data_IF_758403530643
#
_entry.id   IF_758403530643
#
_cell.length_a   1.000
_cell.length_b   1.000
_cell.length_c   1.000
_cell.angle_alpha   90.00
_cell.angle_beta   90.00
_cell.angle_gamma   90.00
#
_symmetry.space_group_name_H-M   'P 1'
#
loop_
_entity.id
_entity.type
_entity.pdbx_description
1 polymer ?
#
# COMPACT_ATOMS: atom_id res chain seq x y z
N UNK A 1 -63.95 -34.58 55.63
CA UNK A 1 -64.47 -33.83 55.27
C UNK A 1 -63.57 -32.67 55.17
N UNK A 2 -63.37 -31.94 53.74
CA UNK A 2 -62.72 -31.14 53.45
C UNK A 2 -61.59 -31.21 52.33
N UNK A 3 -60.69 -31.19 51.24
CA UNK A 3 -59.78 -31.38 50.80
C UNK A 3 -59.08 -30.16 50.73
N UNK A 4 -57.83 -29.76 50.51
CA UNK A 4 -57.20 -28.35 50.13
C UNK A 4 -55.87 -29.30 48.88
N UNK A 5 -56.10 -28.64 47.71
CA UNK A 5 -55.59 -29.20 46.65
C UNK A 5 -53.94 -28.82 46.31
N UNK A 6 -52.97 -29.47 45.97
CA UNK A 6 -51.79 -28.54 45.56
C UNK A 6 -51.92 -28.20 45.19
N UNK A 7 -51.80 -26.69 44.21
CA UNK A 7 -51.89 -25.46 43.50
C UNK A 7 -50.43 -26.00 42.63
N UNK A 8 -50.64 -26.44 41.02
CA UNK A 8 -49.74 -26.28 40.05
C UNK A 8 -49.43 -25.05 40.09
N UNK A 9 -47.97 -24.60 40.30
CA UNK A 9 -47.25 -23.45 40.05
C UNK A 9 -47.49 -23.59 38.57
N UNK A 10 -47.86 -23.10 37.28
CA UNK A 10 -47.51 -23.13 35.62
C UNK A 10 -45.85 -22.85 35.87
N UNK A 11 -45.24 -23.57 35.51
CA UNK A 11 -43.58 -23.48 34.52
C UNK A 11 -44.53 -22.68 33.45
N UNK A 12 -44.01 -21.40 33.85
CA UNK A 12 -44.19 -20.31 32.04
C UNK A 12 -42.49 -21.11 31.54
N UNK A 13 -42.46 -21.37 30.56
CA UNK A 13 -40.94 -21.56 29.18
C UNK A 13 -41.19 -20.39 29.05
N UNK A 14 -39.75 -19.97 29.96
CA UNK A 14 -39.07 -18.58 29.83
C UNK A 14 -38.31 -18.90 28.18
N UNK A 15 -39.23 -18.45 27.07
CA UNK A 15 -38.66 -18.50 25.72
C UNK A 15 -37.33 -17.55 25.77
N UNK A 16 -36.15 -18.08 25.52
CA UNK A 16 -35.37 -17.67 25.31
C UNK A 16 -35.32 -17.21 23.95
N UNK A 17 -35.77 -16.42 23.42
CA UNK A 17 -35.45 -15.46 22.10
C UNK A 17 -33.77 -15.34 21.79
N UNK A 18 -33.64 -15.74 21.64
CA UNK A 18 -31.96 -15.90 20.87
C UNK A 18 -32.56 -14.53 19.53
N UNK A 19 -32.59 -13.57 19.65
CA UNK A 19 -32.12 -12.57 18.70
C UNK A 19 -30.96 -12.84 17.91
N UNK A 20 -30.70 -13.79 16.87
CA UNK A 20 -29.91 -13.88 16.03
C UNK A 20 -29.80 -12.77 15.02
N UNK A 21 -28.79 -11.42 15.88
CA UNK A 21 -28.06 -10.49 15.30
C UNK A 21 -27.41 -10.81 14.09
N UNK A 22 -27.81 -10.89 13.05
CA UNK A 22 -26.93 -11.55 11.76
C UNK A 22 -26.71 -10.00 11.72
N UNK A 23 -25.75 -9.39 12.16
CA UNK A 23 -25.00 -8.48 11.68
C UNK A 23 -24.49 -8.51 10.23
N UNK A 24 -25.56 -7.94 9.18
CA UNK A 24 -25.32 -8.24 7.81
C UNK A 24 -24.15 -7.15 7.39
N UNK A 25 -23.39 -7.38 6.91
CA UNK A 25 -22.85 -6.74 6.40
C UNK A 25 -23.06 -5.86 5.41
N UNK A 26 -23.03 -4.54 5.40
CA UNK A 26 -23.81 -3.75 4.48
C UNK A 26 -23.95 -3.60 3.05
N UNK A 27 -24.44 -3.68 2.23
CA UNK A 27 -24.29 -4.15 0.70
C UNK A 27 -23.39 -2.95 -0.14
N UNK A 28 -22.82 -3.81 -0.89
CA UNK A 28 -21.41 -2.62 -1.58
C UNK A 28 -22.44 -1.52 -2.44
N UNK A 29 -21.80 -0.50 -1.84
CA UNK A 29 -22.41 0.65 -2.68
C UNK A 29 -22.10 0.95 -3.86
N UNK A 30 -22.94 1.73 -4.41
CA UNK A 30 -23.36 2.38 -6.04
C UNK A 30 -22.01 3.09 -6.65
N UNK A 31 -21.37 1.91 -7.91
CA UNK A 31 -20.08 1.90 -8.73
C UNK A 31 -20.40 3.19 -9.40
N UNK A 32 -19.34 4.32 -9.27
CA UNK A 32 -19.27 5.46 -9.51
C UNK A 32 -18.43 5.79 -10.48
N UNK A 33 -17.18 4.87 -10.65
CA UNK A 33 -16.37 5.06 -11.76
C UNK A 33 -16.21 3.63 -12.41
N UNK A 34 -15.65 3.62 -13.36
CA UNK A 34 -15.77 2.02 -13.92
C UNK A 34 -14.22 1.95 -15.15
N UNK A 35 -13.10 1.56 -14.69
CA UNK A 35 -12.14 1.33 -15.73
C UNK A 35 -11.93 0.03 -15.73
N UNK A 36 -11.15 -0.61 -16.98
CA UNK A 36 -10.31 -1.79 -17.67
C UNK A 36 -10.21 -2.71 -16.26
N UNK A 37 -9.71 -2.52 -15.50
CA UNK A 37 -9.29 -3.74 -13.98
C UNK A 37 -10.15 -3.40 -12.55
N UNK A 38 -10.54 -1.99 -12.64
CA UNK A 38 -10.88 -1.94 -11.46
C UNK A 38 -12.73 -0.82 -11.34
N UNK A 39 -13.26 -1.40 -10.78
CA UNK A 39 -14.47 -0.34 -10.39
C UNK A 39 -14.70 0.36 -8.75
N UNK A 40 -14.64 1.78 -9.03
CA UNK A 40 -14.90 2.47 -7.77
C UNK A 40 -16.31 2.66 -7.38
N UNK A 41 -16.68 2.18 -6.00
CA UNK A 41 -17.56 3.24 -5.22
C UNK A 41 -17.14 3.88 -4.20
N UNK A 42 -17.86 4.58 -4.02
CA UNK A 42 -17.88 5.87 -2.86
C UNK A 42 -19.59 6.19 -1.83
N UNK A 43 -19.29 6.38 -0.36
CA UNK A 43 -20.01 6.49 0.13
C UNK A 43 -19.40 8.25 1.10
N UNK A 44 -18.15 8.15 1.45
CA UNK A 44 -17.36 9.48 1.32
C UNK A 44 -18.12 10.98 0.56
N UNK A 45 -17.86 11.55 1.32
CA UNK A 45 -18.36 13.04 0.55
C UNK A 45 -16.77 13.83 0.43
N UNK A 46 -15.84 13.53 0.74
CA UNK A 46 -14.66 13.82 0.28
C UNK A 46 -14.13 14.24 -1.40
N UNK A 47 -13.81 15.53 -1.94
CA UNK A 47 -13.08 15.26 -3.20
C UNK A 47 -12.10 13.86 -3.74
N UNK A 48 -12.52 14.00 -4.63
CA UNK A 48 -11.25 12.68 -5.32
C UNK A 48 -10.97 13.46 -6.80
N UNK A 49 -8.97 13.52 -6.59
CA UNK A 49 -8.72 14.30 -7.70
C UNK A 49 -8.87 13.42 -8.93
N UNK A 50 -8.48 14.07 -10.12
CA UNK A 50 -9.14 13.58 -11.70
C UNK A 50 -7.84 12.29 -12.31
N UNK A 51 -6.89 12.17 -11.44
CA UNK A 51 -6.29 11.10 -11.85
C UNK A 51 -5.99 10.15 -10.92
N UNK A 52 -6.90 10.12 -9.46
CA UNK A 52 -6.84 9.24 -8.71
C UNK A 52 -7.52 7.41 -8.72
N UNK A 53 -8.52 7.34 -9.59
CA UNK A 53 -9.32 5.99 -9.98
C UNK A 53 -8.54 5.77 -11.54
N UNK A 54 -8.13 6.59 -12.26
CA UNK A 54 -7.47 5.88 -13.01
C UNK A 54 -5.59 5.52 -12.93
N UNK A 55 -5.34 6.20 -11.64
CA UNK A 55 -4.05 5.75 -11.04
C UNK A 55 -4.14 4.38 -10.54
N UNK A 56 -5.13 3.92 -9.82
CA UNK A 56 -5.26 2.96 -9.00
C UNK A 56 -5.59 1.62 -10.06
N UNK A 57 -6.16 1.71 -11.37
CA UNK A 57 -6.59 0.74 -12.15
C UNK A 57 -5.47 0.60 -13.02
N UNK A 58 -4.32 1.66 -13.28
CA UNK A 58 -2.83 0.91 -13.76
C UNK A 58 -2.29 0.47 -12.74
N UNK A 59 -2.50 0.87 -11.52
CA UNK A 59 -1.60 -0.20 -10.29
C UNK A 59 -2.30 -1.50 -10.07
N UNK A 60 -3.64 -1.96 -10.57
CA UNK A 60 -4.17 -3.32 -10.87
C UNK A 60 -3.55 -3.68 -11.76
N UNK A 61 -3.52 -3.17 -13.27
CA UNK A 61 -3.01 -3.44 -14.46
C UNK A 61 -1.31 -3.82 -14.04
N UNK A 62 -0.25 -3.11 -13.41
CA UNK A 62 0.93 -3.40 -13.50
C UNK A 62 1.46 -4.64 -12.09
N UNK A 63 0.27 -4.66 -11.35
CA UNK A 63 0.37 -5.71 -10.45
C UNK A 63 -0.68 -6.64 -11.14
N UNK A 64 -1.08 -7.15 -11.68
CA UNK A 64 -1.70 -8.31 -12.59
C UNK A 64 -0.72 -8.88 -13.38
N UNK A 65 -0.55 -7.98 -14.29
CA UNK A 65 0.92 -7.92 -14.98
C UNK A 65 1.94 -8.90 -14.49
N UNK A 66 2.59 -8.37 -13.06
CA UNK A 66 3.75 -8.74 -12.29
C UNK A 66 3.85 -9.96 -11.95
N UNK A 67 2.11 -10.55 -11.75
CA UNK A 67 1.85 -11.69 -10.93
C UNK A 67 1.57 -12.43 -11.77
N UNK A 68 1.39 -12.09 -13.11
CA UNK A 68 0.88 -12.88 -14.09
C UNK A 68 -0.35 -13.42 -13.74
N UNK A 69 -1.27 -13.26 -13.64
CA UNK A 69 -2.91 -12.73 -13.49
C UNK A 69 -3.28 -12.17 -14.36
N UNK A 70 -4.67 -12.65 -15.13
CA UNK A 70 -5.80 -11.63 -15.85
C UNK A 70 -7.38 -11.68 -14.66
N UNK A 71 -7.03 -9.91 -14.77
CA UNK A 71 -8.43 -9.20 -14.30
C UNK A 71 -9.47 -9.92 -14.99
N UNK A 72 -10.13 -10.88 -15.10
CA UNK A 72 -11.39 -11.26 -15.97
C UNK A 72 -12.54 -9.84 -15.36
N UNK A 73 -12.82 -9.97 -14.41
CA UNK A 73 -13.45 -9.43 -14.38
C UNK A 73 -13.05 -8.15 -12.68
N UNK A 74 -13.35 -6.66 -13.22
CA UNK A 74 -12.73 -5.24 -12.68
C UNK A 74 -12.80 -6.15 -10.96
N UNK A 75 -12.03 -5.39 -10.48
CA UNK A 75 -11.92 -5.48 -8.80
C UNK A 75 -13.00 -4.67 -8.56
N UNK A 76 -13.32 -4.65 -7.13
CA UNK A 76 -14.53 -3.53 -6.27
C UNK A 76 -13.62 -3.03 -5.76
N UNK A 77 -13.61 -1.61 -5.40
CA UNK A 77 -13.12 -0.36 -4.57
C UNK A 77 -14.14 0.48 -4.32
N UNK A 78 -14.30 0.01 -2.60
CA UNK A 78 -15.06 1.07 -2.19
C UNK A 78 -14.28 2.44 -1.87
N UNK A 79 -14.47 3.92 -1.45
CA UNK A 79 -14.00 4.76 -1.02
C UNK A 79 -15.18 5.09 0.45
N UNK A 80 -15.33 4.44 1.29
CA UNK A 80 -16.56 4.77 2.29
C UNK A 80 -15.74 6.06 2.89
N UNK A 81 -16.75 6.66 3.80
CA UNK A 81 -16.74 7.25 4.85
C UNK A 81 -16.30 6.23 6.24
N UNK A 82 -15.51 7.27 7.09
CA UNK A 82 -14.47 7.16 8.30
C UNK A 82 -15.68 6.60 8.91
N UNK A 83 -16.58 6.75 9.44
CA UNK A 83 -17.94 6.41 10.25
C UNK A 83 -18.34 5.13 9.76
N UNK A 84 -18.52 4.96 8.64
CA UNK A 84 -18.66 3.11 8.26
C UNK A 84 -17.41 2.47 8.65
N UNK A 85 -16.69 2.58 8.63
CA UNK A 85 -15.49 1.70 8.65
C UNK A 85 -15.89 0.55 9.12
N UNK A 86 -16.53 0.56 10.16
CA UNK A 86 -16.50 -0.82 11.36
C UNK A 86 -17.84 -1.66 10.94
N UNK A 87 -18.78 -0.88 9.69
CA UNK A 87 -20.14 -1.79 9.08
C UNK A 87 -19.16 -2.69 7.69
N UNK A 88 -18.15 -2.12 7.49
CA UNK A 88 -17.81 -3.32 6.40
C UNK A 88 -16.49 -3.77 6.31
N UNK A 89 -15.73 -3.23 7.46
CA UNK A 89 -14.08 -3.89 8.06
C UNK A 89 -14.29 -4.43 9.34
N UNK A 90 -14.22 -5.53 9.49
CA UNK A 90 -14.31 -6.40 10.92
C UNK A 90 -13.59 -5.51 12.01
N UNK A 91 -12.70 -4.52 11.79
CA UNK A 91 -11.44 -3.55 13.00
C UNK A 91 -11.60 -1.86 12.44
N UNK A 92 -11.04 -1.22 13.57
CA UNK A 92 -10.62 -0.12 13.36
C UNK A 92 -9.13 0.06 12.73
N UNK A 93 -9.57 -0.56 11.11
CA UNK A 93 -8.30 -0.12 10.01
C UNK A 93 -8.96 1.09 9.28
N UNK A 94 -7.46 1.25 8.30
CA UNK A 94 -7.93 2.11 7.40
C UNK A 94 -8.63 1.92 6.09
N UNK A 95 -8.45 0.69 5.94
CA UNK A 95 -9.02 0.08 4.70
C UNK A 95 -8.77 -2.20 5.13
N UNK A 96 -9.86 -2.31 4.51
CA UNK A 96 -9.78 -3.72 4.62
C UNK A 96 -9.74 -4.90 2.97
N UNK A 97 -9.60 -5.96 2.80
CA UNK A 97 -9.83 -6.82 1.94
C UNK A 97 -11.08 -8.02 2.37
N UNK A 98 -12.32 -8.06 2.39
CA UNK A 98 -12.95 -9.12 2.58
C UNK A 98 -14.13 -9.46 0.93
N UNK A 99 -14.08 -10.47 1.17
CA UNK A 99 -15.38 -11.08 0.15
C UNK A 99 -14.88 -10.79 -1.39
N UNK A 100 -13.44 -10.91 -2.06
CA UNK A 100 -13.58 -9.82 -3.24
C UNK A 100 -13.58 -8.55 -3.08
N UNK A 101 -13.77 -7.75 -1.92
CA UNK A 101 -14.15 -5.97 -2.44
C UNK A 101 -12.91 -5.49 -1.28
N UNK A 102 -12.46 -4.60 -1.65
CA UNK A 102 -11.52 -3.53 -1.04
C UNK A 102 -12.04 -2.09 -0.92
N UNK A 103 -11.98 -1.67 0.40
CA UNK A 103 -13.03 -1.03 1.34
C UNK A 103 -11.06 0.11 2.08
N UNK A 104 -11.97 1.39 1.82
CA UNK A 104 -10.91 2.07 2.45
C UNK A 104 -11.47 3.67 2.83
N UNK A 105 -11.00 4.41 3.61
CA UNK A 105 -11.42 5.44 4.48
C UNK A 105 -10.36 6.57 3.39
N UNK A 106 -9.72 6.24 2.71
CA UNK A 106 -8.80 6.98 1.62
C UNK A 106 -9.45 6.83 0.45
N UNK A 107 -9.40 7.77 -0.82
CA UNK A 107 -9.73 7.56 -1.80
C UNK A 107 -8.59 6.57 -2.55
N UNK A 108 -7.69 6.60 -2.03
CA UNK A 108 -6.34 6.11 -3.04
C UNK A 108 -5.94 5.14 -1.86
N UNK A 109 -6.03 3.70 -2.03
CA UNK A 109 -4.97 2.93 -1.06
C UNK A 109 -4.90 1.54 -2.09
N UNK A 110 -3.74 1.55 -2.17
CA UNK A 110 -2.83 0.57 -3.18
C UNK A 110 -2.56 -0.46 -2.07
N UNK A 111 -3.06 -0.37 -1.14
CA UNK A 111 -2.17 -1.56 -0.01
C UNK A 111 -3.36 -2.95 -0.39
N UNK A 112 -4.83 -2.03 0.25
CA UNK A 112 -5.72 -2.99 0.03
C UNK A 112 -6.21 -3.63 -1.40
N UNK A 113 -5.63 -2.84 -2.73
CA UNK A 113 -5.51 -3.16 -4.02
C UNK A 113 -4.21 -4.57 -4.14
N UNK A 114 -3.58 -4.35 -3.23
CA UNK A 114 -2.34 -5.37 -3.55
C UNK A 114 -3.13 -6.72 -3.06
N UNK A 115 -3.66 -7.18 -1.69
CA UNK A 115 -5.05 -7.89 -1.25
C UNK A 115 -5.82 -8.83 -2.73
N UNK A 116 -6.33 -7.24 -3.00
CA UNK A 116 -7.42 -7.53 -3.73
C UNK A 116 -6.72 -8.11 -5.00
N UNK A 117 -5.50 -8.11 -5.56
CA UNK A 117 -5.20 -8.52 -7.29
C UNK A 117 -4.01 -9.74 -6.17
N UNK A 118 -3.62 -10.04 -5.57
CA UNK A 118 -2.78 -11.19 -5.01
C UNK A 118 -4.32 -12.19 -4.65
N UNK A 119 -5.32 -11.76 -4.26
CA UNK A 119 -6.24 -13.24 -4.49
C UNK A 119 -6.56 -13.75 -5.60
N UNK A 120 -6.67 -12.73 -6.71
CA UNK A 120 -6.94 -13.37 -8.07
C UNK A 120 -5.72 -14.05 -8.65
N UNK A 121 -4.68 -14.49 -7.78
CA UNK A 121 -3.61 -15.11 -8.17
C UNK A 121 -3.87 -15.92 -7.51
N UNK A 122 -4.67 -16.53 -6.53
CA UNK A 122 -4.61 -17.55 -5.38
C UNK A 122 -3.91 -17.57 -4.48
N UNK A 123 -3.46 -16.31 -3.93
CA UNK A 123 -2.11 -15.91 -2.47
C UNK A 123 -3.14 -15.33 -1.97
N UNK A 124 -2.71 -16.36 -0.43
CA UNK A 124 -3.71 -16.43 0.88
C UNK A 124 -2.32 -16.23 2.04
N UNK A 125 -1.98 -16.78 2.14
CA UNK A 125 -0.54 -17.10 2.64
C UNK A 125 -0.64 -16.87 4.55
N UNK A 126 0.47 -16.75 5.10
CA UNK A 126 0.74 -16.57 6.35
C UNK A 126 0.19 -14.74 6.74
N UNK A 127 -0.61 -14.51 7.87
CA UNK A 127 -0.96 -13.14 7.62
C UNK A 127 0.14 -12.26 7.29
N UNK A 128 1.45 -12.59 8.33
CA UNK A 128 2.55 -11.72 8.10
C UNK A 128 3.38 -11.70 6.48
N UNK A 129 3.30 -12.71 6.16
CA UNK A 129 3.38 -12.48 4.53
C UNK A 129 2.70 -11.62 3.58
N UNK A 130 1.23 -11.98 4.05
CA UNK A 130 0.13 -11.37 3.00
C UNK A 130 0.23 -9.78 3.38
N UNK A 131 0.27 -9.54 4.66
CA UNK A 131 0.55 -8.14 5.06
C UNK A 131 1.74 -7.65 4.33
N UNK A 132 2.68 -8.08 4.49
CA UNK A 132 4.19 -7.88 3.99
C UNK A 132 4.03 -7.92 2.41
N UNK A 133 3.35 -8.44 1.63
CA UNK A 133 2.88 -8.29 0.48
C UNK A 133 2.51 -6.80 0.10
N UNK A 134 1.09 -6.92 0.92
CA UNK A 134 0.91 -4.94 0.68
C UNK A 134 1.01 -3.94 0.74
N UNK A 135 2.66 -4.21 2.21
CA UNK A 135 3.52 -3.34 2.16
C UNK A 135 4.61 -2.58 1.42
N UNK A 136 5.27 -4.05 0.73
CA UNK A 136 5.67 -4.07 -0.01
C UNK A 136 5.39 -3.82 -1.45
N UNK A 137 4.17 -4.07 -1.67
CA UNK A 137 3.77 -3.43 -3.37
C UNK A 137 2.56 -2.29 -3.35
N UNK A 138 2.05 -2.17 -2.16
CA UNK A 138 1.27 -0.86 -2.23
C UNK A 138 1.96 0.41 -1.49
N UNK A 139 1.11 1.34 -1.54
CA UNK A 139 1.48 2.44 -0.69
C UNK A 139 1.07 2.37 0.74
N UNK A 140 1.79 3.03 1.72
CA UNK A 140 1.90 2.98 2.42
C UNK A 140 2.42 4.06 3.48
N UNK A 141 1.72 3.96 5.27
CA UNK A 141 2.49 5.23 6.13
C UNK A 141 3.23 5.70 6.20
N UNK A 142 3.53 7.15 6.92
CA UNK A 142 4.79 7.98 6.49
C UNK A 142 5.29 7.43 8.24
N UNK A 143 6.65 7.39 8.15
CA UNK A 143 7.29 7.19 9.33
C UNK A 143 8.78 6.89 9.45
N UNK A 144 9.51 6.95 10.32
CA UNK A 144 11.03 6.33 11.70
C UNK A 144 10.33 5.18 11.98
N UNK A 145 10.04 4.12 11.49
CA UNK A 145 9.60 3.01 11.29
C UNK A 145 10.81 1.82 12.16
N UNK A 146 10.67 0.87 13.42
CA UNK A 146 11.59 0.29 13.61
C UNK A 146 11.36 -1.13 12.94
N UNK A 147 12.14 -1.29 12.62
CA UNK A 147 12.62 -2.89 12.17
C UNK A 147 12.82 -4.28 13.39
N UNK A 148 11.97 -5.02 13.42
CA UNK A 148 11.57 -5.82 14.45
C UNK A 148 12.38 -7.30 13.81
N UNK A 149 12.77 -8.18 15.30
CA UNK A 149 13.25 -9.44 14.86
C UNK A 149 12.06 -9.91 14.25
N UNK A 150 12.91 -10.34 12.87
CA UNK A 150 12.01 -10.97 11.78
C UNK A 150 11.07 -12.47 12.21
N UNK A 151 11.56 -13.06 13.38
CA UNK A 151 11.12 -14.75 13.91
C UNK A 151 9.65 -14.17 14.73
N UNK A 152 9.59 -13.04 15.31
CA UNK A 152 8.13 -12.50 16.13
C UNK A 152 7.54 -12.43 15.16
N UNK A 153 7.60 -11.47 14.21
CA UNK A 153 6.89 -11.03 13.63
C UNK A 153 6.15 -11.82 12.56
N UNK A 154 6.77 -12.85 12.25
CA UNK A 154 6.24 -14.64 10.86
C UNK A 154 5.17 -15.12 12.21
N UNK A 155 5.86 -15.75 13.51
CA UNK A 155 5.42 -16.22 14.30
C UNK A 155 4.09 -15.60 15.44
N UNK A 156 4.22 -14.79 15.68
CA UNK A 156 3.25 -13.51 16.40
C UNK A 156 3.04 -12.21 15.88
N UNK A 157 2.50 -12.67 14.62
CA UNK A 157 2.41 -10.70 13.79
C UNK A 157 1.13 -10.12 14.64
N UNK A 158 1.66 -9.02 14.56
CA UNK A 158 0.93 -8.22 15.42
C UNK A 158 0.53 -6.86 14.66
N UNK A 159 -0.59 -5.93 14.47
CA UNK A 159 -0.76 -4.81 13.52
C UNK A 159 -0.59 -3.77 14.02
N UNK A 160 0.86 -3.57 14.35
CA UNK A 160 1.73 -2.98 14.36
C UNK A 160 2.30 -1.81 13.47
N UNK A 161 2.16 -0.77 12.99
CA UNK A 161 3.10 0.07 11.75
C UNK A 161 4.67 -0.83 12.03
N UNK A 162 5.23 -1.06 12.86
CA UNK A 162 6.50 -1.56 12.76
C UNK A 162 6.74 -3.25 12.66
N UNK A 163 5.92 -4.02 12.57
CA UNK A 163 5.60 -5.03 12.15
C UNK A 163 4.90 -5.56 10.59
N UNK A 164 4.16 -4.44 10.48
CA UNK A 164 4.31 -4.42 9.15
C UNK A 164 5.04 -3.75 8.10
N UNK A 165 5.89 -2.87 8.51
CA UNK A 165 6.91 -2.31 8.05
C UNK A 165 8.13 -3.64 7.77
N UNK A 166 8.08 -4.34 8.92
CA UNK A 166 9.28 -5.38 8.74
C UNK A 166 8.91 -6.22 7.99
N UNK A 167 7.67 -7.13 7.68
CA UNK A 167 6.92 -8.34 7.09
C UNK A 167 7.34 -7.31 5.01
N UNK A 168 6.86 -6.15 5.24
CA UNK A 168 7.05 -5.77 3.73
C UNK A 168 8.82 -6.03 3.73
N UNK A 169 9.70 -5.20 4.58
CA UNK A 169 11.10 -5.65 4.47
C UNK A 169 11.27 -7.23 4.22
N UNK A 170 10.61 -7.90 4.36
CA UNK A 170 11.00 -9.55 4.65
C UNK A 170 10.61 -10.09 3.33
N UNK A 171 9.31 -9.80 3.22
CA UNK A 171 8.67 -9.95 1.33
C UNK A 171 9.60 -9.37 0.37
N UNK A 172 10.12 -8.19 0.35
CA UNK A 172 11.04 -7.70 -0.76
C UNK A 172 12.14 -8.71 -0.29
N UNK A 173 13.09 -8.90 0.39
CA UNK A 173 14.65 -9.83 1.04
C UNK A 173 13.83 -11.42 0.06
N UNK A 174 12.47 -11.60 0.67
CA UNK A 174 12.09 -13.49 0.09
C UNK A 174 12.14 -12.83 -1.36
N UNK A 175 11.42 -12.26 -1.99
CA UNK A 175 11.55 -11.86 -3.79
C UNK A 175 12.44 -11.13 -4.26
N UNK A 176 13.42 -11.26 -3.70
CA UNK A 176 14.58 -10.61 -3.84
C UNK A 176 15.66 -11.63 -4.17
N UNK A 177 15.66 -12.43 -3.28
CA UNK A 177 16.97 -13.80 -3.10
C UNK A 177 16.13 -14.75 -4.26
N UNK A 178 14.35 -15.25 -3.98
CA UNK A 178 13.97 -16.65 -4.33
C UNK A 178 13.29 -15.91 -5.42
N UNK A 179 13.32 -14.77 -6.10
CA UNK A 179 12.21 -14.73 -7.08
C UNK A 179 10.63 -14.59 -6.43
N UNK A 180 9.47 -14.27 -7.64
CA UNK A 180 8.40 -13.77 -7.01
C UNK A 180 7.19 -14.99 -7.24
N UNK A 181 7.66 -15.70 -8.19
CA UNK A 181 7.27 -17.43 -8.79
C UNK A 181 7.26 -18.00 -7.36
N UNK A 182 8.52 -18.47 -6.94
CA UNK A 182 8.98 -19.30 -5.79
C UNK A 182 8.00 -18.64 -4.65
N UNK A 183 8.12 -17.24 -4.06
CA UNK A 183 7.37 -16.73 -3.33
C UNK A 183 5.58 -17.35 -3.15
N UNK A 184 5.21 -16.88 -4.57
CA UNK A 184 4.01 -17.17 -5.10
C UNK A 184 3.35 -18.61 -4.29
N UNK A 185 4.28 -19.41 -4.84
CA UNK A 185 4.07 -20.92 -4.69
C UNK A 185 4.37 -21.02 -3.07
N UNK A 186 4.50 -20.49 -2.24
CA UNK A 186 4.63 -20.54 -0.97
C UNK A 186 3.45 -19.97 -0.55
N UNK A 187 2.99 -18.97 -0.69
CA UNK A 187 1.54 -18.17 -0.28
C UNK A 187 0.43 -18.77 -0.81
N UNK A 188 0.44 -19.98 -2.12
CA UNK A 188 -0.23 -20.95 -2.41
C UNK A 188 -0.82 -22.20 -1.32
N UNK A 189 0.50 -22.72 -1.04
CA UNK A 189 0.50 -23.86 -0.09
C UNK A 189 0.21 -23.55 1.10
N UNK A 190 -0.13 -22.16 1.95
CA UNK A 190 -0.80 -22.04 2.93
C UNK A 190 -1.74 -21.08 3.08
N UNK A 191 -2.27 -20.50 4.41
CA UNK A 191 -3.10 -19.44 4.47
C UNK A 191 -2.94 -19.17 5.73
N UNK A 192 -4.25 -18.23 5.84
CA UNK A 192 -3.99 -17.32 7.13
C UNK A 192 -4.32 -17.95 8.89
N UNK A 193 -4.83 -19.47 8.65
CA UNK A 193 -4.72 -20.26 9.18
C UNK A 193 -3.59 -21.00 9.85
N UNK A 194 -2.63 -21.51 8.94
CA UNK A 194 -1.35 -21.99 9.61
C UNK A 194 -0.55 -22.04 10.17
N UNK A 195 0.02 -23.50 10.44
CA UNK A 195 0.64 -22.92 11.84
C UNK A 195 1.91 -22.85 11.79
N UNK A 196 2.87 -22.48 12.26
CA UNK A 196 4.73 -22.51 11.97
C UNK A 196 5.50 -23.68 11.20
N UNK A 197 4.97 -24.80 12.14
CA UNK A 197 5.14 -26.03 11.63
C UNK A 197 5.12 -26.26 10.04
N UNK A 198 3.97 -25.93 9.91
CA UNK A 198 2.91 -25.92 8.68
C UNK A 198 3.75 -24.77 7.24
N UNK A 199 4.22 -23.69 7.93
CA UNK A 199 4.43 -22.49 7.05
C UNK A 199 5.85 -23.02 6.67
N UNK A 200 7.02 -23.28 8.13
CA UNK A 200 8.10 -23.88 7.70
C UNK A 200 8.43 -25.00 6.96
N UNK A 201 7.68 -25.88 6.80
CA UNK A 201 7.81 -26.79 6.03
C UNK A 201 7.57 -26.54 4.44
N UNK A 202 6.14 -25.62 4.27
CA UNK A 202 6.20 -24.64 3.08
C UNK A 202 7.09 -23.87 2.61
N UNK A 203 7.86 -23.09 3.22
CA UNK A 203 8.97 -23.11 2.82
C UNK A 203 9.92 -23.47 2.51
N UNK A 204 10.36 -24.48 2.98
CA UNK A 204 11.41 -25.33 2.31
C UNK A 204 10.80 -25.76 1.17
N UNK A 205 10.05 -26.52 1.33
CA UNK A 205 9.57 -27.01 0.08
C UNK A 205 9.83 -26.03 -1.52
N UNK A 206 8.91 -24.47 -0.90
CA UNK A 206 9.29 -23.94 -2.16
C UNK A 206 10.30 -22.65 -2.29
N UNK A 207 10.61 -22.54 -1.44
CA UNK A 207 11.68 -22.06 -1.26
C UNK A 207 13.09 -21.82 -1.35
N UNK A 208 13.42 -23.68 -1.11
CA UNK A 208 14.65 -24.21 -1.19
C UNK A 208 15.67 -23.78 -0.16
N UNK A 209 15.12 -23.45 1.49
CA UNK A 209 15.61 -23.35 2.30
C UNK A 209 14.99 -23.58 3.50
N UNK A 210 15.56 -23.96 4.79
CA UNK A 210 14.93 -23.51 6.00
C UNK A 210 14.31 -22.41 6.25
N UNK A 211 13.42 -22.04 7.00
CA UNK A 211 12.78 -20.63 7.40
C UNK A 211 13.98 -19.83 7.79
N UNK A 212 14.11 -21.02 9.07
CA UNK A 212 15.28 -20.12 10.01
C UNK A 212 16.64 -19.39 9.25
N UNK A 213 16.93 -20.30 8.35
CA UNK A 213 18.01 -19.72 7.72
C UNK A 213 17.88 -18.59 6.62
N UNK A 214 16.64 -18.32 6.18
CA UNK A 214 16.64 -17.20 5.54
C UNK A 214 15.99 -16.33 7.00
N UNK A 215 15.61 -16.28 8.41
CA UNK A 215 15.85 -15.12 9.35
C UNK A 215 16.96 -14.66 9.12
N UNK A 216 18.05 -15.64 9.52
CA UNK A 216 19.49 -15.43 10.19
C UNK A 216 19.96 -14.86 8.75
N UNK A 217 19.78 -15.08 7.94
CA UNK A 217 20.43 -14.45 6.06
C UNK A 217 19.47 -12.69 6.39
N UNK A 218 18.22 -12.81 6.41
CA UNK A 218 17.50 -11.29 6.67
C UNK A 218 18.41 -10.53 7.63
N UNK A 219 17.52 -11.07 8.94
CA UNK A 219 18.90 -10.23 9.85
C UNK A 219 20.12 -9.96 9.64
N UNK A 220 21.30 -10.64 9.26
CA UNK A 220 22.48 -10.66 8.91
C UNK A 220 22.81 -9.58 7.76
N UNK A 221 21.83 -9.63 6.64
CA UNK A 221 22.70 -8.94 5.48
C UNK A 221 21.31 -8.10 4.59
N UNK A 222 19.73 -8.04 5.29
CA UNK A 222 19.51 -7.33 4.21
C UNK A 222 19.15 -5.69 4.78
N UNK A 223 19.55 -4.91 3.94
CA UNK A 223 19.33 -3.11 4.98
C UNK A 223 17.92 -3.21 5.39
N UNK A 224 18.18 -2.31 6.47
CA UNK A 224 16.84 -0.96 6.90
C UNK A 224 16.51 -0.14 5.95
N UNK A 225 16.08 0.03 5.33
CA UNK A 225 15.52 1.50 4.97
C UNK A 225 13.98 2.33 4.83
N UNK A 226 13.89 3.35 4.36
CA UNK A 226 13.13 4.27 4.45
C UNK A 226 11.57 3.37 4.05
N UNK A 227 10.15 3.40 4.67
CA UNK A 227 9.06 2.87 4.46
C UNK A 227 8.64 3.15 2.99
N UNK A 228 9.39 3.95 2.12
CA UNK A 228 8.65 4.57 0.49
C UNK A 228 10.34 4.01 -0.20
N UNK A 229 11.37 3.90 0.49
CA UNK A 229 12.27 3.16 -0.44
C UNK A 229 12.01 1.19 -0.42
N UNK A 230 11.22 0.82 1.09
CA UNK A 230 10.77 -0.40 0.50
C UNK A 230 9.66 -1.11 -0.03
N UNK A 231 8.93 0.08 -0.81
CA UNK A 231 7.94 0.18 -1.84
C UNK A 231 8.75 -0.18 -3.15
N UNK A 232 7.82 -1.31 -3.91
CA UNK A 232 8.09 -1.13 -5.14
C UNK A 232 7.89 -0.25 -5.88
N UNK A 233 7.04 0.27 -5.94
CA UNK A 233 6.26 1.57 -6.43
C UNK A 233 6.33 1.45 -8.22
N UNK A 234 5.59 0.48 -8.48
CA UNK A 234 5.40 -0.25 -9.71
C UNK A 234 4.38 0.30 -10.58
N UNK A 235 4.08 1.60 -10.03
CA UNK A 235 3.43 2.80 -11.06
C UNK A 235 4.25 3.76 -11.72
N UNK A 236 5.22 4.61 -10.96
CA UNK A 236 6.19 5.29 -10.78
C UNK A 236 7.31 5.01 -11.39
N UNK A 237 8.06 4.44 -10.69
CA UNK A 237 9.34 3.45 -11.59
C UNK A 237 8.89 2.81 -13.21
N UNK A 238 7.55 2.77 -13.16
CA UNK A 238 6.86 2.05 -14.54
C UNK A 238 6.75 3.52 -15.52
N UNK A 239 6.91 4.86 -14.85
CA UNK A 239 6.81 6.01 -15.48
C UNK A 239 7.87 6.29 -16.74
N UNK A 240 7.56 6.97 -17.91
CA UNK A 240 8.31 7.36 -18.97
C UNK A 240 9.44 8.30 -18.19
N UNK A 241 10.84 8.18 -18.23
CA UNK A 241 11.75 9.29 -17.70
C UNK A 241 11.76 10.75 -18.10
N UNK A 242 11.49 11.68 -16.91
CA UNK A 242 11.82 13.30 -17.69
C UNK A 242 13.40 13.19 -18.84
N UNK A 243 13.59 14.08 -19.60
CA UNK A 243 14.85 13.85 -20.05
C UNK A 243 15.56 15.08 -19.50
N UNK A 244 17.01 14.66 -19.56
CA UNK A 244 18.34 15.66 -19.25
C UNK A 244 18.15 16.24 -20.76
N UNK A 245 18.81 18.08 -19.77
CA UNK A 245 19.01 19.01 -21.09
C UNK A 245 19.98 19.32 -20.87
N UNK A 246 20.90 18.97 -21.28
CA UNK A 246 22.59 19.16 -20.66
C UNK A 246 23.38 18.96 -19.37
N UNK A 247 23.80 19.45 -18.60
CA UNK A 247 23.81 19.35 -17.25
C UNK A 247 23.11 18.93 -16.19
N UNK A 248 21.34 19.31 -16.81
CA UNK A 248 20.32 19.89 -15.84
C UNK A 248 19.04 18.81 -16.35
N UNK A 249 18.00 18.66 -15.33
CA UNK A 249 17.06 18.11 -15.42
C UNK A 249 16.10 19.27 -14.72
N UNK A 250 15.27 19.58 -15.60
CA UNK A 250 13.97 20.50 -15.01
C UNK A 250 12.80 19.90 -15.26
N UNK A 251 11.80 19.55 -14.31
CA UNK A 251 10.39 18.55 -14.28
C UNK A 251 9.11 19.40 -13.76
N UNK A 252 8.61 20.16 -14.79
CA UNK A 252 7.39 20.75 -13.77
C UNK A 252 6.19 20.23 -14.26
N UNK A 253 5.39 20.60 -13.15
CA UNK A 253 4.16 19.84 -12.65
C UNK A 253 2.97 21.03 -12.80
N UNK A 254 1.66 20.67 -12.78
CA UNK A 254 0.12 21.64 -12.48
C UNK A 254 -0.23 20.79 -11.26
N UNK A 255 -0.40 21.12 -10.29
CA UNK A 255 -1.21 20.20 -8.92
C UNK A 255 -2.86 20.86 -8.81
N UNK A 256 -3.52 20.23 -10.13
CA UNK A 256 -5.01 21.07 -9.45
C UNK A 256 -5.49 19.71 -9.71
N UNK A 257 -6.76 19.68 -8.31
CA UNK A 257 -7.38 18.35 -8.17
C UNK A 257 -8.43 17.89 -9.56
N UNK A 258 -8.61 18.73 -10.23
CA UNK A 258 -9.43 18.69 -11.80
C UNK A 258 -8.46 18.14 -13.07
N UNK A 259 -7.36 18.34 -12.83
CA UNK A 259 -6.11 17.45 -13.68
C UNK A 259 -6.34 16.30 -13.57
N UNK A 260 -6.42 15.30 -14.56
CA UNK A 260 -5.87 14.15 -14.54
C UNK A 260 -4.83 13.52 -14.03
N UNK A 261 -3.65 14.17 -14.09
CA UNK A 261 -2.62 14.15 -13.31
C UNK A 261 -2.13 13.92 -12.26
N UNK A 262 -3.08 14.62 -11.42
CA UNK A 262 -3.44 14.77 -9.97
C UNK A 262 -4.11 14.22 -9.30
N UNK A 263 -3.37 13.01 -8.14
CA UNK A 263 -3.64 11.93 -7.43
C UNK A 263 -4.26 12.47 -6.04
N UNK A 264 -4.79 12.06 -5.38
CA UNK A 264 -5.54 12.20 -4.07
C UNK A 264 -7.08 12.57 -3.85
N UNK A 265 -7.11 12.94 -2.69
CA UNK A 265 -6.47 13.88 -1.22
C UNK A 265 -6.21 12.77 -0.88
N UNK A 266 -4.93 12.01 -0.39
CA UNK A 266 -4.12 11.39 0.92
C UNK A 266 -4.09 12.11 1.94
N UNK A 267 -4.57 11.49 2.99
CA UNK A 267 -4.94 12.07 4.69
C UNK A 267 -5.82 13.21 4.52
N UNK A 268 -6.05 13.47 5.76
CA UNK A 268 -6.91 14.61 6.69
C UNK A 268 -7.07 15.88 5.85
N UNK A 269 -8.23 16.44 5.31
CA UNK A 269 -9.16 17.41 4.92
C UNK A 269 -8.27 18.33 5.30
N UNK A 270 -7.68 19.29 4.08
CA UNK A 270 -7.83 19.36 2.61
C UNK A 270 -7.05 18.33 2.22
N UNK A 271 -5.89 17.05 3.13
CA UNK A 271 -5.36 16.40 2.34
C UNK A 271 -4.34 16.77 1.51
N UNK A 272 -3.36 15.49 0.88
CA UNK A 272 -2.69 16.04 0.54
C UNK A 272 -2.77 15.51 -1.26
N UNK A 273 -2.81 16.53 -2.23
CA UNK A 273 -2.64 15.87 -3.94
C UNK A 273 -0.92 15.57 -4.22
N UNK A 274 -0.64 14.93 -4.67
CA UNK A 274 0.62 14.56 -5.93
C UNK A 274 0.56 14.22 -7.05
N UNK A 275 1.25 14.21 -7.68
CA UNK A 275 1.45 13.51 -9.19
C UNK A 275 3.05 13.43 -9.54
N UNK A 276 3.26 12.38 -9.58
CA UNK A 276 4.06 11.21 -9.70
C UNK A 276 4.87 11.55 -11.34
N UNK A 277 6.40 11.57 -11.32
CA UNK A 277 7.15 11.84 -12.28
C UNK A 277 8.62 10.59 -12.32
N UNK A 278 8.85 10.23 -13.05
CA UNK A 278 10.27 9.27 -13.18
C UNK A 278 11.16 10.18 -13.79
N UNK A 279 12.82 10.07 -13.64
CA UNK A 279 13.84 10.56 -14.25
C UNK A 279 15.01 9.34 -13.90
N UNK A 280 16.22 9.48 -14.99
CA UNK A 280 17.38 8.20 -14.81
C UNK A 280 18.31 9.39 -14.45
N UNK A 281 19.36 9.13 -13.60
CA UNK A 281 20.91 9.54 -13.21
C UNK A 281 21.33 8.40 -14.31
N UNK A 282 22.31 9.18 -15.11
CA UNK A 282 23.10 8.73 -15.98
C UNK A 282 24.35 7.69 -15.48
N UNK A 283 24.64 6.99 -15.85
CA UNK A 283 25.44 5.69 -15.85
C UNK A 283 27.48 6.39 -15.21
N UNK A 284 27.41 6.02 -14.12
CA UNK A 284 28.81 6.98 -13.37
C UNK A 284 29.25 6.98 -11.89
N UNK A 285 28.37 6.52 -10.70
CA UNK A 285 28.44 6.00 -10.05
C UNK A 285 27.86 7.74 -9.10
N UNK A 286 28.38 8.06 -7.71
CA UNK A 286 27.04 9.02 -7.08
C UNK A 286 27.61 10.18 -7.69
N UNK A 287 26.19 10.64 -8.40
CA UNK A 287 26.47 12.17 -8.75
C UNK A 287 26.01 13.12 -7.78
N UNK A 288 26.42 13.87 -7.38
CA UNK A 288 26.03 14.94 -6.85
C UNK A 288 25.47 15.92 -7.35
N UNK A 289 24.08 16.70 -6.86
CA UNK A 289 23.32 17.60 -7.68
C UNK A 289 22.56 18.60 -6.52
N UNK A 290 22.88 19.47 -7.08
CA UNK A 290 21.90 20.60 -6.49
C UNK A 290 20.43 20.67 -7.10
N UNK A 291 19.41 19.94 -6.12
CA UNK A 291 17.99 20.24 -6.12
C UNK A 291 17.63 21.28 -5.55
N UNK A 292 17.05 21.57 -6.18
CA UNK A 292 16.16 23.53 -6.27
C UNK A 292 14.70 23.38 -6.75
N UNK A 293 13.61 23.40 -5.68
CA UNK A 293 11.79 23.46 -6.19
C UNK A 293 11.55 24.62 -5.79
N UNK A 294 11.01 25.51 -6.92
CA UNK A 294 10.01 26.65 -6.86
C UNK A 294 8.78 26.40 -7.14
N UNK A 295 8.06 27.33 -6.57
CA UNK A 295 6.26 27.05 -6.70
C UNK A 295 5.68 28.21 -6.82
N UNK A 296 4.32 28.12 -7.66
CA UNK A 296 3.55 29.46 -7.46
C UNK A 296 2.67 28.90 -6.67
N UNK A 297 2.74 30.04 -5.61
CA UNK A 297 1.68 30.21 -4.46
C UNK A 297 2.79 29.90 -3.45
N UNK A 298 2.10 30.02 -2.20
CA UNK A 298 2.52 30.21 -0.79
C UNK A 298 2.24 29.11 0.10
N UNK A 299 1.39 28.19 -0.55
CA UNK A 299 1.02 27.08 0.53
C UNK A 299 2.28 25.68 0.46
N UNK A 300 2.01 25.28 1.82
CA UNK A 300 3.20 24.23 2.16
C UNK A 300 3.21 23.21 0.84
N UNK A 301 4.37 22.96 0.08
CA UNK A 301 4.23 21.93 -1.19
C UNK A 301 5.98 22.03 -1.15
N UNK A 302 6.56 20.67 -1.99
CA UNK A 302 8.08 20.45 -1.95
C UNK A 302 7.47 18.90 -3.06
N UNK A 303 8.91 18.42 -3.05
CA UNK A 303 9.13 17.01 -3.90
C UNK A 303 9.44 16.05 -2.69
N UNK A 304 9.19 14.97 -3.42
CA UNK A 304 10.29 14.04 -2.38
C UNK A 304 10.57 13.19 -3.73
N UNK A 305 11.94 12.66 -3.51
CA UNK A 305 12.45 11.69 -4.49
C UNK A 305 12.89 10.66 -3.77
N UNK A 306 12.26 9.59 -4.98
CA UNK A 306 12.65 8.02 -4.10
C UNK A 306 13.66 7.24 -5.59
N UNK A 307 14.34 6.31 -4.92
CA UNK A 307 15.13 5.36 -5.98
C UNK A 307 14.13 4.67 -6.44
N UNK A 308 13.76 4.31 -7.58
CA UNK A 308 13.55 2.72 -8.22
C UNK A 308 14.22 1.58 -8.15
N UNK A 309 14.36 0.78 -6.44
CA UNK A 309 15.22 0.10 -6.23
C UNK A 309 14.21 -1.19 -5.18
N UNK A 310 14.89 -1.16 -4.13
CA UNK A 310 14.60 -1.73 -2.66
C UNK A 310 15.98 -1.12 -1.89
N UNK A 311 15.58 -1.54 -0.58
CA UNK A 311 17.01 -1.08 0.42
C UNK A 311 18.04 -1.11 -0.15
N UNK A 312 18.81 -1.53 -0.99
CA UNK A 312 19.71 -1.41 -1.40
C UNK A 312 20.41 0.34 -1.46
N UNK A 313 19.33 1.00 -1.82
CA UNK A 313 19.61 1.99 -2.03
C UNK A 313 18.42 3.20 -1.73
N UNK A 314 18.72 3.44 -0.42
CA UNK A 314 18.24 4.09 0.85
C UNK A 314 18.32 5.40 0.46
N UNK A 315 17.08 6.03 -1.04
CA UNK A 315 16.71 7.35 -1.21
C UNK A 315 15.93 7.64 -1.06
N UNK A 316 15.54 8.47 -0.28
CA UNK A 316 14.56 9.36 0.06
C UNK A 316 14.35 10.68 0.71
N UNK A 317 14.26 10.97 -0.05
CA UNK A 317 14.32 13.11 -0.09
C UNK A 317 13.48 13.64 -0.19
N UNK A 318 13.25 14.75 0.90
CA UNK A 318 12.34 15.66 0.81
C UNK A 318 12.70 16.89 0.75
N UNK A 319 12.39 17.94 -0.67
CA UNK A 319 12.84 19.16 -0.72
C UNK A 319 12.14 20.41 -0.91
N UNK A 320 11.16 20.94 0.02
CA UNK A 320 10.43 21.84 -0.07
C UNK A 320 10.38 23.41 -1.06
N UNK A 321 9.04 23.36 -1.19
CA UNK A 321 9.24 24.40 -1.74
C UNK A 321 9.77 25.78 -1.27
N UNK A 322 10.52 26.69 -2.64
CA UNK A 322 11.71 27.73 -2.34
C UNK A 322 12.94 26.96 -1.79
N UNK A 323 13.37 25.94 -1.04
CA UNK A 323 14.40 25.32 -0.79
C UNK A 323 15.31 24.95 -2.17
N UNK A 324 16.50 24.98 -1.66
CA UNK A 324 18.02 24.63 -2.89
C UNK A 324 18.76 23.23 -1.58
N UNK A 325 18.69 22.27 -2.05
CA UNK A 325 19.57 21.22 -1.11
C UNK A 325 20.43 20.29 -1.56
N UNK A 326 21.43 20.61 -1.62
CA UNK A 326 22.39 19.37 -2.31
C UNK A 326 22.39 18.16 -1.97
N UNK A 327 22.15 16.93 -2.84
CA UNK A 327 21.45 15.53 -2.85
C UNK A 327 22.46 14.96 -3.56
N UNK A 328 22.86 13.62 -3.16
CA UNK A 328 23.86 12.40 -3.59
C UNK A 328 22.40 11.51 -4.36
N UNK A 329 22.86 11.24 -5.21
CA UNK A 329 21.77 10.62 -6.07
C UNK A 329 22.87 9.49 -6.85
N UNK A 330 23.06 8.09 -6.27
CA UNK A 330 23.84 7.07 -7.07
C UNK A 330 22.81 7.53 -8.44
N UNK A 331 23.90 6.44 -9.45
CA UNK A 331 22.98 5.85 -10.39
C UNK A 331 22.15 4.97 -11.08
N UNK A 332 21.09 5.17 -11.44
CA UNK A 332 20.05 4.59 -11.32
C UNK A 332 18.28 5.13 -11.94
N UNK A 333 17.13 4.73 -11.63
CA UNK A 333 16.09 5.20 -11.85
C UNK A 333 15.36 5.53 -10.69
N UNK A 334 15.01 6.63 -11.31
CA UNK A 334 14.15 7.45 -9.33
C UNK A 334 12.72 7.40 -9.94
N UNK A 335 11.73 8.20 -8.95
CA UNK A 335 10.66 8.68 -9.22
C UNK A 335 10.72 9.81 -8.46
N UNK A 336 9.66 11.15 -8.59
CA UNK A 336 9.53 12.00 -7.98
C UNK A 336 8.20 12.27 -7.72
N UNK A 337 7.51 12.63 -6.59
CA UNK A 337 6.44 13.01 -6.23
C UNK A 337 6.46 14.38 -6.15
N UNK A 338 5.55 15.04 -6.60
CA UNK A 338 5.30 16.64 -6.33
C UNK A 338 4.41 16.66 -5.41
N UNK A 339 3.70 17.44 -4.26
CA UNK A 339 2.92 17.07 -3.31
C UNK A 339 2.66 18.52 -2.99
N UNK A 340 1.44 18.79 -2.85
CA UNK A 340 0.42 20.11 -2.34
C UNK A 340 -0.42 19.71 -1.46
N UNK A 341 -0.91 20.63 -1.20
CA UNK A 341 -2.21 20.78 -0.46
C UNK A 341 -3.79 20.48 -1.45
N UNK A 342 -4.25 19.37 -1.11
CA UNK A 342 -5.14 19.24 -2.35
C UNK A 342 -6.21 20.38 -3.05
N UNK A 343 -6.41 21.72 -2.01
CA UNK A 343 -7.73 22.49 -2.42
C UNK A 343 -6.91 23.58 -2.72
N UNK A 344 -5.31 24.12 -3.17
CA UNK A 344 -4.16 24.42 -3.35
C UNK A 344 -3.55 24.32 -4.63
N UNK A 345 -4.21 24.84 -5.88
CA UNK A 345 -4.06 24.89 -7.21
C UNK A 345 -2.61 25.13 -7.32
N UNK A 346 -1.69 25.17 -7.55
CA UNK A 346 -0.13 25.50 -7.86
C UNK A 346 0.85 24.91 -9.28
N UNK A 347 1.61 24.94 -9.73
CA UNK A 347 2.65 24.71 -10.52
C UNK A 347 3.70 24.60 -9.67
N UNK A 348 4.61 23.52 -9.37
CA UNK A 348 5.95 23.04 -8.88
C UNK A 348 6.88 22.53 -9.49
N UNK A 349 7.71 23.06 -10.22
CA UNK A 349 9.27 22.43 -10.45
C UNK A 349 10.24 22.61 -9.55
N UNK A 350 10.89 20.41 -10.04
CA UNK A 350 12.38 20.31 -9.70
C UNK A 350 13.40 20.38 -10.80
N UNK A 351 14.34 21.49 -10.35
CA UNK A 351 15.47 21.43 -10.85
C UNK A 351 16.80 20.71 -10.07
N UNK A 352 17.17 19.66 -11.10
CA UNK A 352 18.53 18.80 -10.51
C UNK A 352 19.83 19.77 -11.43
N UNK A 353 20.83 19.82 -10.84
CA UNK A 353 22.13 20.84 -11.40
C UNK A 353 22.66 20.05 -11.00
N UNK A 354 23.86 19.88 -12.07
CA UNK A 354 25.37 19.42 -11.58
C UNK A 354 26.10 20.32 -11.00
N UNK A 355 26.89 20.18 -9.92
CA UNK A 355 27.30 21.56 -9.60
C UNK A 355 28.54 22.44 -10.98
#
# INVERSE_FOLDING_TARGET
>A
MAALDPRRIPWTPLALSVAVMAACTPDFPEVSWIGPHLQVAKTAEGPVCGGTNPYQDRYVERLADLLGVAIVEPILFAYIDDSEIEDYCFDELWGCYYDGKAYSIMPTHTHELAHAVADRAGWDGPRALTEGFAEAYGFNSEGGLVRLPIRGVVEDFDRSADSYYTAGLFVRFLVDRHGLGPFGELMRATDSDSDFDEVAAAFEAHLGEPIEAAFEAFEATYPTCSAWSNQAAIVECGLDPSPWVGESLEITVALDCADEATIGPNGSDPGEAWAPRSFEIPEGGLGIYKATVTATGDAPSGVRITHCGGCEVDVDIIVGAGVSRTVALPAGRYYVDFVAAADAPMSLTLRLQSP
#
